data_IF_616313185625
#
_entry.id   IF_616313185625
#
_cell.length_a   1.000
_cell.length_b   1.000
_cell.length_c   1.000
_cell.angle_alpha   90.00
_cell.angle_beta   90.00
_cell.angle_gamma   90.00
#
_symmetry.space_group_name_H-M   'P 1'
#
loop_
_entity.id
_entity.type
_entity.pdbx_description
1 polymer ?
#
# COMPACT_ATOMS: atom_id res chain seq x y z
N UNK A 1 -32.10 -19.08 -6.50
CA UNK A 1 -31.03 -19.71 -7.34
C UNK A 1 -31.50 -20.97 -8.52
N UNK A 2 -30.74 -20.37 -9.93
CA UNK A 2 -31.17 -20.97 -11.12
C UNK A 2 -30.93 -22.22 -10.49
N UNK A 3 -31.49 -23.35 -10.79
CA UNK A 3 -31.25 -24.60 -10.71
C UNK A 3 -30.82 -25.29 -12.40
N UNK A 4 -29.56 -25.40 -12.67
CA UNK A 4 -28.73 -26.13 -14.04
C UNK A 4 -29.19 -27.68 -14.28
N UNK A 5 -30.12 -28.21 -14.70
CA UNK A 5 -30.41 -29.23 -15.24
C UNK A 5 -29.32 -29.58 -16.72
N UNK A 6 -28.88 -30.14 -16.42
CA UNK A 6 -27.55 -30.87 -17.52
C UNK A 6 -29.13 -31.92 -18.13
N UNK A 7 -28.60 -32.28 -19.43
CA UNK A 7 -29.11 -32.91 -20.48
C UNK A 7 -29.74 -34.49 -20.32
N UNK A 8 -29.62 -35.21 -19.07
CA UNK A 8 -30.10 -35.99 -18.93
C UNK A 8 -30.86 -36.09 -17.38
N UNK A 9 -31.24 -35.00 -17.09
CA UNK A 9 -32.21 -34.68 -15.83
C UNK A 9 -31.56 -34.60 -14.31
N UNK A 10 -30.24 -35.04 -14.74
CA UNK A 10 -28.78 -35.09 -13.83
C UNK A 10 -29.07 -33.40 -13.35
N UNK A 11 -29.47 -33.18 -11.52
CA UNK A 11 -29.32 -31.82 -11.25
C UNK A 11 -27.52 -31.81 -10.85
N UNK A 12 -26.76 -31.11 -11.82
CA UNK A 12 -25.04 -30.98 -11.06
C UNK A 12 -25.14 -30.57 -9.86
N UNK A 13 -25.83 -29.75 -9.15
CA UNK A 13 -25.55 -29.51 -7.54
C UNK A 13 -26.46 -30.74 -6.60
N UNK A 14 -26.84 -31.43 -7.13
CA UNK A 14 -27.65 -32.88 -6.34
C UNK A 14 -26.71 -34.08 -6.46
N UNK A 15 -25.92 -34.01 -7.43
CA UNK A 15 -24.68 -34.33 -7.80
C UNK A 15 -23.59 -34.14 -7.37
N UNK A 16 -22.98 -33.01 -7.28
CA UNK A 16 -22.18 -32.46 -6.27
C UNK A 16 -22.07 -32.41 -4.51
N UNK A 17 -23.37 -32.28 -4.09
CA UNK A 17 -23.52 -32.50 -2.68
C UNK A 17 -23.30 -33.90 -2.14
N UNK A 18 -24.30 -34.91 -3.22
CA UNK A 18 -24.06 -36.53 -3.14
C UNK A 18 -22.10 -36.52 -3.02
N UNK A 19 -21.28 -36.00 -3.57
CA UNK A 19 -19.97 -35.86 -3.40
C UNK A 19 -18.76 -35.42 -2.48
N UNK A 20 -20.00 -34.80 -1.90
CA UNK A 20 -19.65 -34.07 -0.65
C UNK A 20 -20.01 -34.44 0.57
N UNK A 21 -20.97 -35.63 1.01
CA UNK A 21 -21.66 -36.36 1.87
C UNK A 21 -20.94 -37.77 1.41
N UNK A 22 -20.01 -37.76 1.34
CA UNK A 22 -19.30 -39.24 1.95
C UNK A 22 -18.45 -38.28 3.08
N UNK A 23 -19.42 -38.56 4.38
CA UNK A 23 -19.21 -37.89 5.57
C UNK A 23 -18.88 -38.92 6.31
N UNK A 24 -17.18 -39.38 6.29
CA UNK A 24 -16.16 -40.01 7.06
C UNK A 24 -16.46 -38.82 8.24
N UNK A 25 -17.33 -38.96 9.69
CA UNK A 25 -17.34 -38.10 10.87
C UNK A 25 -15.94 -38.34 11.40
N UNK A 26 -14.97 -37.92 10.50
CA UNK A 26 -13.68 -37.84 11.01
C UNK A 26 -13.39 -36.05 10.72
N UNK A 27 -13.87 -34.97 10.43
CA UNK A 27 -13.38 -33.70 10.17
C UNK A 27 -14.02 -32.96 12.12
N UNK A 28 -14.64 -33.75 12.39
CA UNK A 28 -14.45 -33.09 13.81
C UNK A 28 -13.60 -33.47 14.81
N UNK A 29 -12.70 -34.06 14.26
CA UNK A 29 -11.70 -35.02 14.92
C UNK A 29 -10.07 -34.24 14.45
N UNK A 30 -9.92 -33.01 13.39
CA UNK A 30 -8.74 -32.71 12.58
C UNK A 30 -8.83 -31.01 13.56
N UNK A 31 -7.80 -30.69 13.41
CA UNK A 31 -7.22 -29.42 13.91
C UNK A 31 -7.52 -27.90 12.17
N UNK A 32 -8.53 -27.48 12.60
CA UNK A 32 -8.90 -26.84 11.59
C UNK A 32 -7.75 -25.41 10.65
N UNK A 33 -6.51 -25.88 11.59
CA UNK A 33 -5.46 -24.55 10.86
C UNK A 33 -3.96 -26.16 10.38
N UNK A 34 -4.20 -27.39 10.73
CA UNK A 34 -2.92 -27.74 10.38
C UNK A 34 -3.49 -29.27 9.43
N UNK A 35 -4.62 -29.29 9.24
CA UNK A 35 -5.53 -30.67 9.00
C UNK A 35 -5.07 -31.64 9.23
N UNK A 36 -4.25 -31.59 10.38
CA UNK A 36 -4.26 -33.19 11.44
C UNK A 36 -5.19 -33.51 12.57
N UNK A 37 -4.93 -34.75 12.66
CA UNK A 37 -5.87 -34.85 14.09
C UNK A 37 -5.93 -34.30 15.13
N UNK A 38 -6.87 -34.42 15.61
CA UNK A 38 -6.64 -33.20 17.38
C UNK A 38 -5.51 -34.06 18.51
N UNK A 39 -5.20 -33.34 18.89
CA UNK A 39 -4.24 -34.57 20.29
C UNK A 39 -4.74 -33.92 21.55
N UNK A 40 -4.26 -34.67 22.54
CA UNK A 40 -4.40 -34.43 23.56
C UNK A 40 -4.36 -32.91 24.65
N UNK A 41 -3.71 -32.07 23.73
CA UNK A 41 -3.86 -30.90 23.80
C UNK A 41 -3.92 -29.90 23.13
N UNK A 42 -5.50 -30.15 22.68
CA UNK A 42 -6.45 -29.43 22.05
C UNK A 42 -6.71 -28.15 23.00
N UNK A 43 -6.79 -27.44 22.18
CA UNK A 43 -7.76 -25.83 22.84
C UNK A 43 -8.74 -25.66 21.72
N UNK A 44 -10.06 -25.88 22.35
CA UNK A 44 -11.33 -25.53 22.48
C UNK A 44 -11.43 -23.61 22.33
N UNK A 45 -11.51 -23.02 22.08
CA UNK A 45 -11.87 -21.29 21.58
C UNK A 45 -13.31 -21.24 21.97
N UNK A 46 -13.89 -19.89 22.67
CA UNK A 46 -15.07 -19.65 22.65
C UNK A 46 -16.22 -20.06 21.73
N UNK A 47 -15.63 -19.67 20.34
CA UNK A 47 -16.26 -19.71 19.30
C UNK A 47 -16.46 -21.56 18.85
N UNK A 48 -16.14 -22.41 20.24
CA UNK A 48 -16.65 -24.15 19.87
C UNK A 48 -15.62 -24.63 18.70
N UNK A 49 -14.24 -23.35 17.80
CA UNK A 49 -13.22 -23.85 16.92
C UNK A 49 -12.40 -24.74 18.02
N UNK A 50 -11.88 -26.10 17.69
CA UNK A 50 -10.90 -26.83 18.17
C UNK A 50 -9.90 -26.83 17.54
N UNK A 51 -8.50 -26.89 18.53
CA UNK A 51 -6.97 -26.93 17.28
C UNK A 51 -6.55 -27.23 18.22
N UNK A 52 -5.24 -28.01 17.64
CA UNK A 52 -3.52 -28.20 18.39
C UNK A 52 -3.25 -27.01 18.65
N UNK A 53 -2.76 -27.32 20.16
CA UNK A 53 -1.73 -25.97 20.91
C UNK A 53 -0.72 -25.37 19.95
N UNK A 54 0.34 -26.26 19.56
CA UNK A 54 1.08 -25.68 18.74
C UNK A 54 0.77 -24.54 17.31
N UNK A 55 0.03 -25.06 16.55
CA UNK A 55 -0.42 -24.22 15.58
C UNK A 55 -1.54 -23.35 15.96
N UNK A 56 -2.43 -23.70 16.80
CA UNK A 56 -2.88 -22.59 17.06
C UNK A 56 -1.84 -20.88 17.49
N UNK A 57 -1.44 -21.60 18.38
CA UNK A 57 -0.51 -20.36 19.37
C UNK A 57 0.57 -19.42 18.18
N UNK A 58 1.20 -20.65 16.96
CA UNK A 58 1.78 -19.93 16.21
C UNK A 58 1.10 -19.09 14.95
N UNK A 59 -0.48 -18.96 14.38
CA UNK A 59 -1.16 -18.57 13.96
C UNK A 59 -1.38 -17.30 14.59
N UNK A 60 -1.85 -17.52 16.05
CA UNK A 60 -2.52 -16.20 17.09
C UNK A 60 -1.17 -15.41 17.08
N UNK A 61 -0.05 -15.77 17.19
CA UNK A 61 1.56 -14.83 17.35
C UNK A 61 1.49 -13.98 15.78
N UNK A 62 1.35 -14.95 15.00
CA UNK A 62 1.06 -14.74 13.22
C UNK A 62 0.39 -13.02 12.75
N UNK A 63 -0.90 -13.27 13.33
CA UNK A 63 -1.76 -12.32 13.10
C UNK A 63 -1.52 -11.28 14.26
N UNK A 64 -1.37 -11.11 15.53
CA UNK A 64 -0.70 -9.86 16.47
C UNK A 64 0.64 -9.08 15.84
N UNK A 65 1.53 -10.45 15.55
CA UNK A 65 2.63 -9.21 15.31
C UNK A 65 3.28 -8.66 14.49
N UNK A 66 2.88 -10.26 13.18
CA UNK A 66 3.33 -10.10 12.05
C UNK A 66 2.29 -8.97 10.78
N UNK A 67 0.76 -9.71 10.64
CA UNK A 67 -0.21 -9.17 9.94
C UNK A 67 -0.68 -7.67 10.95
N UNK A 68 -0.63 -7.77 12.48
CA UNK A 68 -0.91 -6.29 13.11
C UNK A 68 -2.52 -6.50 12.75
N UNK A 69 -3.00 -7.19 12.99
CA UNK A 69 -4.69 -7.80 12.29
C UNK A 69 -5.37 -7.15 14.23
N UNK A 70 -4.70 -6.76 15.24
CA UNK A 70 -5.07 -6.19 16.38
C UNK A 70 -4.71 -5.32 16.43
N UNK A 71 -4.54 -3.99 15.42
CA UNK A 71 -4.24 -3.00 15.24
C UNK A 71 -5.51 -2.23 15.30
N UNK A 72 -6.11 -1.08 16.44
CA UNK A 72 -7.02 -0.13 16.41
C UNK A 72 -7.87 -0.09 15.05
N UNK A 73 -7.20 0.05 14.16
CA UNK A 73 -7.49 0.77 13.10
C UNK A 73 -7.97 -0.14 11.89
N UNK A 74 -7.48 -1.13 12.03
CA UNK A 74 -8.35 -2.48 11.06
C UNK A 74 -9.17 -3.02 11.74
N UNK A 75 -9.83 -2.86 12.94
CA UNK A 75 -11.46 -3.56 13.33
C UNK A 75 -11.96 -3.16 12.68
N UNK A 76 -13.31 -3.94 13.01
CA UNK A 76 -14.16 -3.68 12.85
C UNK A 76 -15.00 -2.86 13.50
N UNK A 77 -16.22 -2.28 13.52
CA UNK A 77 -16.95 -1.69 14.36
C UNK A 77 -17.45 -1.89 15.63
N UNK A 78 -18.09 -3.46 15.74
CA UNK A 78 -18.53 -4.34 16.42
C UNK A 78 -17.64 -4.83 16.92
N UNK A 79 -16.06 -5.17 16.77
CA UNK A 79 -14.95 -5.10 17.64
C UNK A 79 -14.51 -4.53 18.67
N UNK A 80 -14.69 -3.02 18.06
CA UNK A 80 -13.79 -2.14 19.02
C UNK A 80 -15.15 -1.77 19.80
N UNK A 81 -16.23 -1.95 19.69
CA UNK A 81 -17.35 -1.55 20.36
C UNK A 81 -17.51 -3.06 22.06
N UNK A 82 -16.81 -3.68 21.56
CA UNK A 82 -16.94 -5.70 22.00
C UNK A 82 -15.91 -5.01 23.35
N UNK A 83 -14.68 -4.83 22.65
CA UNK A 83 -13.24 -4.47 23.71
C UNK A 83 -13.62 -3.48 24.52
N UNK A 84 -14.28 -2.26 24.37
CA UNK A 84 -14.41 -1.24 24.58
C UNK A 84 -15.49 -1.85 26.12
N UNK A 85 -16.00 -2.56 25.88
CA UNK A 85 -17.32 -2.94 26.43
C UNK A 85 -16.55 -3.86 27.65
N UNK A 86 -15.47 -4.77 27.28
CA UNK A 86 -15.14 -5.92 28.26
C UNK A 86 -13.86 -5.41 28.78
N UNK A 87 -13.38 -3.78 28.72
CA UNK A 87 -12.46 -2.98 29.48
C UNK A 87 -10.91 -3.72 29.35
N UNK A 88 -10.72 -4.57 28.28
CA UNK A 88 -9.46 -5.52 28.87
C UNK A 88 -8.69 -4.94 27.52
N UNK A 89 -7.23 -4.89 27.70
CA UNK A 89 -6.20 -4.29 26.80
C UNK A 89 -5.59 -5.74 25.92
N UNK A 90 -6.13 -6.80 26.24
CA UNK A 90 -5.74 -7.97 25.40
C UNK A 90 -7.26 -8.76 24.80
N UNK A 91 -6.83 -9.36 23.76
CA UNK A 91 -8.06 -10.37 23.31
C UNK A 91 -7.07 -11.48 22.31
N UNK A 92 -8.02 -12.58 21.90
CA UNK A 92 -7.55 -13.38 20.55
C UNK A 92 -8.96 -13.52 19.75
N UNK A 93 -8.27 -13.56 18.61
CA UNK A 93 -8.87 -13.63 17.36
C UNK A 93 -8.93 -15.31 16.71
N UNK A 94 -10.01 -15.60 16.65
CA UNK A 94 -10.06 -17.01 15.95
C UNK A 94 -9.85 -17.17 14.83
N UNK A 95 -8.66 -17.86 14.68
CA UNK A 95 -7.96 -18.33 13.06
C UNK A 95 -9.07 -18.66 12.05
N UNK A 96 -9.83 -19.52 12.53
CA UNK A 96 -11.32 -19.73 11.30
C UNK A 96 -12.76 -18.96 11.36
N UNK A 97 -13.38 -18.37 12.61
CA UNK A 97 -14.40 -17.62 12.50
C UNK A 97 -13.72 -15.96 12.81
N UNK A 98 -12.81 -15.89 12.71
CA UNK A 98 -12.19 -14.54 13.44
C UNK A 98 -13.28 -14.02 14.85
N UNK A 99 -13.78 -15.01 15.77
CA UNK A 99 -14.79 -14.08 16.96
C UNK A 99 -13.41 -13.94 17.58
N UNK A 100 -13.59 -12.88 18.26
CA UNK A 100 -13.10 -12.00 18.99
C UNK A 100 -13.12 -12.80 20.73
N UNK A 101 -12.35 -13.17 21.51
CA UNK A 101 -12.22 -13.62 22.99
C UNK A 101 -11.62 -12.88 23.55
N UNK A 102 -11.79 -13.47 24.87
CA UNK A 102 -10.55 -12.31 25.58
C UNK A 102 -10.21 -13.63 26.91
N UNK A 103 -10.42 -14.50 26.53
CA UNK A 103 -9.56 -15.56 27.26
C UNK A 103 -8.43 -16.25 26.55
N UNK A 104 -7.11 -16.52 27.01
CA UNK A 104 -6.16 -16.71 26.94
C UNK A 104 -5.81 -18.18 26.47
N UNK A 105 -5.10 -18.73 25.41
CA UNK A 105 -4.86 -19.77 25.65
C UNK A 105 -4.07 -20.86 26.81
N UNK A 106 -4.02 -22.07 26.61
CA UNK A 106 -3.03 -22.50 27.93
C UNK A 106 -1.95 -22.31 27.96
N UNK A 107 -0.77 -22.39 28.81
CA UNK A 107 0.70 -22.57 28.61
C UNK A 107 1.13 -23.87 29.05
N UNK A 108 1.54 -24.44 28.39
CA UNK A 108 2.42 -26.07 28.30
C UNK A 108 3.87 -25.77 27.93
N UNK A 109 4.53 -26.12 29.20
CA UNK A 109 5.89 -25.99 29.62
C UNK A 109 6.33 -26.93 28.38
N UNK A 110 5.90 -27.85 27.79
CA UNK A 110 6.71 -29.07 26.91
C UNK A 110 7.35 -28.63 25.65
N UNK A 111 6.54 -27.38 25.45
CA UNK A 111 6.22 -27.12 23.90
C UNK A 111 7.86 -25.97 23.53
N UNK A 112 7.78 -25.38 24.92
CA UNK A 112 9.09 -24.71 24.82
C UNK A 112 8.90 -23.54 24.14
N UNK A 113 7.58 -22.95 24.04
CA UNK A 113 7.26 -21.80 23.88
C UNK A 113 7.30 -20.71 24.80
N UNK A 114 7.76 -19.47 24.32
CA UNK A 114 8.06 -18.15 25.45
C UNK A 114 6.54 -17.85 25.78
N UNK A 115 6.39 -17.14 27.37
CA UNK A 115 5.33 -16.74 27.78
C UNK A 115 5.06 -15.47 27.23
N UNK A 116 3.36 -15.15 26.61
CA UNK A 116 3.70 -14.00 25.77
C UNK A 116 1.80 -13.57 26.56
N UNK A 117 1.76 -12.41 26.71
CA UNK A 117 0.77 -11.47 27.26
C UNK A 117 -0.15 -11.34 26.32
N UNK A 118 -1.01 -11.75 27.06
CA UNK A 118 -2.92 -12.01 25.97
C UNK A 118 -2.47 -12.76 25.09
N UNK A 119 -1.83 -13.96 24.98
CA UNK A 119 -1.89 -14.94 24.18
C UNK A 119 -2.10 -16.27 25.19
N UNK A 120 -0.75 -16.86 25.59
CA UNK A 120 -0.76 -18.08 26.72
C UNK A 120 -0.29 -17.29 27.81
N UNK A 121 -0.30 -16.32 28.42
CA UNK A 121 0.07 -15.38 29.70
C UNK A 121 -0.93 -14.60 30.07
N UNK A 122 -1.17 -14.11 31.49
CA UNK A 122 -2.05 -12.98 31.46
C UNK A 122 -1.11 -12.24 32.63
N UNK A 123 0.66 -12.43 32.26
CA UNK A 123 1.13 -12.04 33.59
C UNK A 123 2.14 -10.59 32.58
N UNK A 124 1.62 -9.23 32.98
CA UNK A 124 2.30 -8.41 32.10
C UNK A 124 3.85 -8.27 32.39
N UNK A 125 4.46 -8.99 32.91
CA UNK A 125 5.94 -8.99 32.46
C UNK A 125 6.02 -9.62 31.35
N UNK A 126 5.22 -10.88 31.01
CA UNK A 126 5.58 -11.78 29.56
C UNK A 126 5.11 -11.01 28.15
N UNK A 127 5.34 -9.72 28.15
CA UNK A 127 5.47 -8.67 26.42
C UNK A 127 5.81 -9.84 26.22
N UNK A 128 5.42 -10.73 24.95
CA UNK A 128 5.78 -11.39 24.23
C UNK A 128 6.51 -11.23 23.06
N UNK A 129 7.99 -11.84 22.73
CA UNK A 129 9.06 -11.67 21.76
C UNK A 129 8.81 -10.46 21.01
N UNK A 130 10.23 -10.06 21.84
CA UNK A 130 11.38 -9.08 20.83
C UNK A 130 10.22 -8.07 19.73
N UNK A 131 8.98 -7.46 20.21
CA UNK A 131 9.18 -5.98 19.21
C UNK A 131 11.22 -5.67 19.57
N UNK A 132 11.34 -5.29 18.24
CA UNK A 132 11.98 -4.30 17.91
C UNK A 132 11.78 -2.81 18.54
N UNK A 133 10.66 -2.39 19.25
CA UNK A 133 10.04 -1.84 19.61
C UNK A 133 9.43 -1.69 21.09
N UNK A 134 10.09 -1.85 22.20
CA UNK A 134 10.38 -0.63 22.91
C UNK A 134 10.96 -1.11 24.18
N UNK A 135 11.59 -0.29 24.59
CA UNK A 135 12.23 -0.06 26.27
C UNK A 135 14.23 0.39 25.76
N UNK A 136 14.62 1.18 25.30
CA UNK A 136 15.65 1.58 26.62
C UNK A 136 14.86 2.91 27.09
N UNK A 137 14.12 2.42 27.93
CA UNK A 137 13.64 3.27 29.26
C UNK A 137 15.12 3.25 30.13
N UNK A 138 16.32 4.03 29.95
CA UNK A 138 17.79 3.57 30.27
C UNK A 138 18.57 4.54 29.89
N UNK A 139 18.56 5.67 28.44
CA UNK A 139 19.10 6.60 28.10
C UNK A 139 18.23 8.01 27.46
N UNK A 140 18.38 8.99 27.97
CA UNK A 140 17.71 10.82 27.81
C UNK A 140 17.52 11.01 26.12
N UNK A 141 18.69 9.88 25.63
CA UNK A 141 19.12 10.55 24.19
C UNK A 141 19.14 8.70 23.24
N UNK A 142 17.84 8.24 23.25
CA UNK A 142 17.94 7.49 22.01
C UNK A 142 16.93 7.74 20.40
N UNK A 143 17.28 6.99 19.26
CA UNK A 143 16.57 7.66 18.23
C UNK A 143 15.93 6.78 18.07
N UNK A 144 14.96 7.30 17.39
CA UNK A 144 13.49 6.64 16.76
C UNK A 144 13.39 6.18 15.66
N UNK A 145 13.70 5.31 14.62
CA UNK A 145 13.32 5.58 13.18
C UNK A 145 12.07 5.04 13.20
N UNK A 146 11.06 5.72 12.37
CA UNK A 146 9.95 5.78 12.14
C UNK A 146 9.61 6.39 10.37
N UNK A 147 9.18 5.79 9.44
CA UNK A 147 8.62 6.38 8.55
C UNK A 147 10.06 6.01 7.07
N UNK A 148 11.30 5.91 7.65
CA UNK A 148 11.99 6.01 7.03
C UNK A 148 12.81 7.10 7.57
N UNK A 149 13.02 7.77 8.62
CA UNK A 149 13.18 8.98 9.36
C UNK A 149 13.72 8.53 10.79
N UNK A 150 15.25 9.31 11.38
CA UNK A 150 15.28 9.41 12.32
C UNK A 150 14.25 10.49 13.37
N UNK A 151 14.33 10.03 14.65
CA UNK A 151 13.47 11.40 15.16
C UNK A 151 14.64 10.79 16.07
N UNK A 152 14.79 12.33 17.06
CA UNK A 152 15.62 12.91 18.10
C UNK A 152 14.79 13.58 18.93
N UNK A 153 15.51 13.17 20.46
CA UNK A 153 15.24 14.78 20.78
C UNK A 153 15.20 16.09 20.71
N UNK A 154 14.18 16.27 20.75
CA UNK A 154 13.93 17.90 20.21
C UNK A 154 12.27 18.40 20.35
N UNK A 155 11.93 19.43 20.08
CA UNK A 155 10.93 20.79 20.36
C UNK A 155 9.87 20.30 19.24
N UNK A 156 9.05 19.92 18.96
CA UNK A 156 7.81 19.83 18.02
C UNK A 156 7.16 21.36 17.19
N UNK A 157 7.70 21.98 15.90
CA UNK A 157 7.00 23.05 15.17
C UNK A 157 5.69 23.12 15.25
N UNK A 158 4.63 22.23 15.82
CA UNK A 158 3.06 22.94 15.84
C UNK A 158 2.62 23.47 17.01
N UNK A 159 1.91 24.70 16.31
CA UNK A 159 1.66 25.16 17.36
C UNK A 159 0.49 25.65 16.91
N UNK A 160 -0.75 25.07 18.05
CA UNK A 160 -2.30 25.68 17.38
C UNK A 160 -2.38 26.63 18.27
N UNK A 161 -3.66 27.31 18.09
CA UNK A 161 -3.63 29.16 18.88
C UNK A 161 -4.07 28.89 20.70
N UNK A 162 -4.36 27.29 20.95
CA UNK A 162 -4.14 27.23 22.35
C UNK A 162 -2.94 25.84 22.64
N UNK A 163 -2.53 25.17 21.85
CA UNK A 163 -1.81 23.96 22.11
C UNK A 163 -0.61 24.04 21.92
N UNK A 164 0.76 23.62 22.53
CA UNK A 164 1.96 23.70 22.39
C UNK A 164 2.14 21.92 22.41
N UNK A 165 2.16 21.30 21.52
CA UNK A 165 2.69 20.20 21.42
C UNK A 165 3.95 19.25 22.25
N UNK A 166 3.61 18.91 23.51
CA UNK A 166 4.54 18.31 24.65
C UNK A 166 5.42 17.17 23.83
N UNK A 167 5.56 16.79 22.57
CA UNK A 167 5.97 15.84 22.22
C UNK A 167 7.64 15.65 22.58
N UNK A 168 8.28 15.03 23.03
CA UNK A 168 9.91 15.45 23.43
C UNK A 168 11.06 14.95 21.34
N UNK A 169 10.30 14.05 20.93
CA UNK A 169 11.34 13.25 19.68
C UNK A 169 10.40 13.68 18.68
N UNK A 170 11.09 14.15 18.05
CA UNK A 170 11.20 14.90 16.48
C UNK A 170 11.68 14.44 15.12
N UNK A 171 11.44 14.95 14.04
CA UNK A 171 12.02 14.64 12.94
C UNK A 171 11.77 15.93 11.88
N UNK A 172 12.80 16.42 11.73
CA UNK A 172 12.81 16.93 10.29
C UNK A 172 12.40 16.74 9.23
N UNK A 173 11.81 17.81 8.71
CA UNK A 173 11.23 17.75 7.07
C UNK A 173 12.44 18.15 6.33
N UNK A 174 12.64 17.38 5.19
CA UNK A 174 14.33 17.35 3.95
C UNK A 174 13.53 18.72 3.77
N UNK A 175 14.75 18.92 3.51
CA UNK A 175 15.08 21.04 3.01
C UNK A 175 14.09 22.29 3.57
N UNK A 176 13.94 21.71 4.93
CA UNK A 176 13.53 22.53 5.75
C UNK A 176 13.83 22.46 7.31
N UNK A 177 13.45 23.56 7.98
CA UNK A 177 14.54 23.86 9.68
C UNK A 177 13.27 23.41 10.34
N UNK A 178 12.16 22.77 9.64
CA UNK A 178 11.07 22.76 10.76
C UNK A 178 10.74 20.89 11.28
N UNK A 179 11.17 21.07 12.22
CA UNK A 179 10.82 19.60 13.20
C UNK A 179 9.59 19.14 13.72
N UNK A 180 9.08 18.17 13.32
CA UNK A 180 7.99 17.59 13.82
C UNK A 180 8.00 16.35 14.60
N UNK A 181 6.93 16.13 15.60
CA UNK A 181 6.32 14.57 16.70
C UNK A 181 6.55 13.54 15.51
N UNK A 182 6.31 12.62 16.14
CA UNK A 182 6.02 11.19 15.25
C UNK A 182 4.42 11.18 14.89
N UNK A 183 3.42 11.96 15.31
CA UNK A 183 1.66 12.31 15.35
C UNK A 183 2.09 13.42 14.49
N UNK A 184 2.76 14.46 14.28
CA UNK A 184 2.65 15.88 13.52
C UNK A 184 3.48 15.57 11.75
N UNK A 185 4.59 14.49 11.86
CA UNK A 185 5.36 14.55 10.81
C UNK A 185 4.82 14.55 9.46
N UNK A 186 3.64 13.33 9.06
CA UNK A 186 2.59 13.19 8.11
C UNK A 186 2.47 14.08 7.78
N UNK A 187 1.38 15.01 8.52
CA UNK A 187 0.44 16.40 8.22
C UNK A 187 1.62 16.82 7.63
N UNK A 188 2.49 17.59 8.37
CA UNK A 188 3.59 18.40 8.05
C UNK A 188 4.34 18.64 6.88
N UNK A 189 4.27 17.19 6.68
CA UNK A 189 5.05 16.69 5.04
C UNK A 189 4.05 16.79 3.88
N UNK A 190 3.20 16.47 4.34
CA UNK A 190 1.93 16.39 2.99
C UNK A 190 1.56 17.96 2.91
N UNK A 191 1.56 19.03 3.98
CA UNK A 191 1.43 20.07 4.11
C UNK A 191 2.79 20.81 2.91
N UNK A 192 3.62 20.58 3.48
CA UNK A 192 4.92 21.09 2.81
C UNK A 192 5.13 20.57 1.23
N UNK A 193 4.89 19.24 0.97
CA UNK A 193 4.92 19.01 -0.47
C UNK A 193 3.62 19.93 -1.17
N UNK A 194 2.36 20.00 -0.88
CA UNK A 194 1.63 20.65 -1.19
C UNK A 194 1.94 22.00 -1.50
N UNK A 195 2.56 22.92 -0.40
CA UNK A 195 2.92 24.14 -0.63
C UNK A 195 4.19 24.17 -1.88
N UNK A 196 5.19 23.02 -2.21
CA UNK A 196 6.18 22.90 -3.08
C UNK A 196 5.32 23.10 -4.43
N UNK A 197 4.19 22.22 -4.69
CA UNK A 197 3.87 22.34 -5.78
C UNK A 197 2.62 23.54 -6.11
N UNK A 198 2.33 24.02 -5.43
CA UNK A 198 1.70 25.65 -5.90
C UNK A 198 2.74 26.57 -6.10
N UNK A 199 3.51 26.52 -5.43
CA UNK A 199 5.08 28.00 -5.84
C UNK A 199 5.47 27.38 -7.79
N UNK A 200 5.88 26.09 -7.47
CA UNK A 200 5.72 25.80 -8.65
C UNK A 200 4.70 25.65 -10.01
N UNK A 201 3.41 26.17 -9.79
CA UNK A 201 2.57 26.08 -10.26
C UNK A 201 2.29 27.87 -11.14
N UNK A 202 2.33 28.74 -9.74
CA UNK A 202 2.78 30.17 -9.82
C UNK A 202 3.68 30.65 -10.50
N UNK A 203 5.07 30.00 -10.40
CA UNK A 203 6.07 30.29 -11.03
C UNK A 203 5.80 29.92 -12.81
N UNK A 204 4.95 28.67 -13.05
CA UNK A 204 4.38 28.66 -14.41
C UNK A 204 3.73 29.75 -14.95
N UNK A 205 2.82 30.50 -13.96
CA UNK A 205 1.79 31.24 -14.36
C UNK A 205 2.83 32.91 -14.91
N UNK A 206 3.02 32.67 -14.34
CA UNK A 206 4.09 33.86 -14.20
C UNK A 206 4.54 34.35 -15.23
N UNK A 207 5.66 32.91 -15.69
CA UNK A 207 6.44 32.70 -17.28
C UNK A 207 5.18 32.66 -18.08
N UNK A 208 3.93 31.90 -17.92
CA UNK A 208 2.93 32.55 -19.15
C UNK A 208 3.03 33.64 -19.25
N UNK A 209 2.11 34.29 -18.01
CA UNK A 209 2.07 35.97 -18.27
C UNK A 209 2.99 36.81 -19.11
N UNK A 210 4.06 36.78 -18.92
CA UNK A 210 5.11 37.04 -19.46
C UNK A 210 5.55 36.86 -20.71
N UNK A 211 5.51 35.59 -20.89
CA UNK A 211 5.69 35.14 -22.64
C UNK A 211 4.53 35.85 -23.32
N UNK A 212 3.27 35.70 -22.69
CA UNK A 212 2.32 36.66 -23.43
C UNK A 212 1.97 38.33 -23.41
N UNK A 213 2.61 38.62 -22.50
CA UNK A 213 2.84 40.24 -22.83
C UNK A 213 3.79 40.55 -23.90
N UNK A 214 5.03 39.49 -23.80
CA UNK A 214 6.27 40.03 -24.86
C UNK A 214 5.37 39.76 -26.47
N UNK A 215 4.44 38.16 -26.35
CA UNK A 215 3.90 38.39 -27.44
C UNK A 215 3.09 39.68 -28.13
N UNK A 216 1.90 40.25 -27.06
CA UNK A 216 1.07 41.48 -27.39
C UNK A 216 2.25 42.53 -27.92
N UNK A 217 3.55 42.95 -27.30
CA UNK A 217 4.40 43.85 -27.56
C UNK A 217 4.47 43.67 -28.77
N UNK A 218 4.80 42.30 -29.31
CA UNK A 218 5.86 42.40 -31.34
C UNK A 218 4.20 42.23 -31.42
N UNK A 219 3.24 42.28 -31.38
CA UNK A 219 2.31 42.12 -31.69
C UNK A 219 2.05 43.67 -32.29
N UNK A 220 1.50 44.43 -31.64
CA UNK A 220 1.41 45.79 -31.89
C UNK A 220 2.28 46.48 -33.07
N UNK A 221 4.11 46.46 -32.35
CA UNK A 221 4.93 46.47 -33.15
C UNK A 221 5.22 46.13 -34.92
N UNK A 222 4.43 45.04 -34.95
CA UNK A 222 4.46 44.42 -36.87
C UNK A 222 3.37 45.33 -36.46
N UNK A 223 1.90 45.60 -36.35
CA UNK A 223 0.90 46.36 -37.03
C UNK A 223 1.22 47.73 -37.14
N UNK A 224 2.10 48.23 -36.77
CA UNK A 224 2.46 49.91 -36.68
C UNK A 224 3.70 49.47 -38.21
N UNK A 225 4.57 48.59 -38.10
CA UNK A 225 5.45 48.62 -39.48
C UNK A 225 4.45 48.20 -40.53
N UNK A 226 3.06 47.54 -40.73
CA UNK A 226 2.46 47.41 -41.46
C UNK A 226 1.81 48.49 -42.30
N UNK A 227 1.16 48.98 -41.28
CA UNK A 227 0.28 50.58 -41.41
C UNK A 227 1.43 51.14 -42.18
N UNK A 228 2.55 51.58 -41.96
CA UNK A 228 3.38 52.47 -42.65
C UNK A 228 3.96 51.97 -43.67
N UNK A 229 3.62 50.54 -44.15
CA UNK A 229 3.36 49.74 -45.46
C UNK A 229 2.23 50.18 -46.21
N UNK A 230 1.09 50.36 -45.93
CA UNK A 230 -0.24 50.19 -46.80
C UNK A 230 -0.45 48.94 -46.52
N UNK A 231 -0.22 48.06 -45.61
CA UNK A 231 -0.63 46.63 -45.30
C UNK A 231 -1.81 46.89 -44.14
N UNK A 232 -2.64 45.71 -44.62
CA UNK A 232 -3.67 45.19 -43.67
C UNK A 232 -2.90 44.85 -42.28
N UNK A 233 -3.44 45.48 -41.12
CA UNK A 233 -3.14 44.66 -39.84
C UNK A 233 -3.53 43.63 -39.65
N UNK A 234 -2.37 42.65 -39.18
CA UNK A 234 -2.29 41.23 -38.48
C UNK A 234 -3.58 41.26 -37.50
N UNK A 235 -4.32 40.24 -37.85
CA UNK A 235 -5.36 39.73 -36.35
C UNK A 235 -5.15 38.64 -35.60
N UNK A 236 -4.45 38.15 -35.59
CA UNK A 236 -3.68 36.85 -34.53
C UNK A 236 -2.29 37.13 -34.08
N UNK A 237 -1.96 36.62 -33.14
CA UNK A 237 -0.99 36.90 -32.24
C UNK A 237 0.17 36.11 -33.27
N UNK A 238 1.27 37.04 -33.38
CA UNK A 238 2.54 36.39 -33.61
C UNK A 238 3.33 35.15 -32.38
N UNK A 239 3.61 34.27 -33.53
CA UNK A 239 4.56 32.92 -33.06
C UNK A 239 6.27 33.32 -32.69
N UNK A 240 6.44 33.42 -30.88
CA UNK A 240 7.94 33.54 -30.70
C UNK A 240 8.60 32.74 -31.31
N UNK A 241 9.33 32.69 -32.32
CA UNK A 241 10.39 31.74 -32.34
C UNK A 241 10.86 31.20 -31.52
N UNK A 242 11.10 29.78 -30.93
CA UNK A 242 11.86 29.50 -29.86
C UNK A 242 13.59 29.99 -30.63
N UNK A 243 14.26 30.73 -29.78
CA UNK A 243 15.69 30.36 -29.76
C UNK A 243 15.76 29.51 -28.99
N UNK A 244 16.72 28.29 -29.83
CA UNK A 244 17.24 27.36 -29.23
C UNK A 244 18.83 27.36 -28.70
N UNK A 245 18.60 28.40 -27.89
CA UNK A 245 19.79 28.52 -26.91
C UNK A 245 19.57 27.09 -26.30
N UNK A 246 21.12 26.62 -26.60
CA UNK A 246 21.32 25.40 -26.33
C UNK A 246 21.81 25.81 -24.67
N UNK A 247 21.32 25.68 -23.53
CA UNK A 247 22.12 25.88 -22.21
C UNK A 247 22.49 24.14 -22.10
N UNK A 248 23.87 24.47 -22.06
CA UNK A 248 24.35 23.31 -21.32
C UNK A 248 24.36 23.01 -20.06
N UNK A 249 23.49 22.55 -19.75
CA UNK A 249 23.23 22.60 -17.83
C UNK A 249 24.19 21.63 -17.57
N UNK A 250 25.50 21.83 -17.04
CA UNK A 250 26.16 21.19 -16.26
C UNK A 250 25.45 20.10 -15.45
N UNK A 251 25.49 18.56 -15.76
CA UNK A 251 25.16 17.73 -15.25
C UNK A 251 25.36 17.59 -13.69
N UNK A 252 24.89 17.99 -12.95
CA UNK A 252 24.35 17.46 -11.94
C UNK A 252 24.69 16.24 -11.30
N UNK A 253 25.60 15.68 -10.80
CA UNK A 253 25.47 14.07 -10.43
C UNK A 253 24.80 14.14 -8.75
N UNK A 254 23.32 13.70 -9.36
CA UNK A 254 22.36 12.93 -8.70
C UNK A 254 22.96 11.41 -7.89
N UNK A 255 23.72 11.97 -6.77
CA UNK A 255 23.55 10.71 -6.17
C UNK A 255 22.38 9.61 -6.05
N UNK A 256 21.93 8.78 -7.10
CA UNK A 256 20.58 7.47 -6.89
C UNK A 256 21.12 7.41 -5.55
N UNK A 257 20.21 7.93 -5.05
CA UNK A 257 19.22 6.69 -3.66
C UNK A 257 18.99 5.71 -4.41
N UNK A 258 19.41 4.40 -4.14
CA UNK A 258 19.09 3.21 -4.26
C UNK A 258 17.93 2.52 -3.22
N UNK A 259 16.57 2.85 -3.96
CA UNK A 259 16.09 2.45 -2.88
C UNK A 259 15.92 0.04 -3.88
N UNK A 260 16.63 -0.45 -2.78
CA UNK A 260 16.31 -1.55 -3.33
C UNK A 260 14.81 -2.22 -4.14
N UNK A 261 14.36 -2.08 -5.08
CA UNK A 261 13.37 -2.24 -5.53
C UNK A 261 14.03 -3.63 -6.62
N UNK A 262 13.56 -5.52 -6.11
CA UNK A 262 13.65 -6.21 -7.11
C UNK A 262 13.00 -5.48 -9.06
N UNK A 263 14.08 -5.53 -9.79
CA UNK A 263 13.55 -4.92 -11.06
C UNK A 263 12.88 -6.10 -11.51
N UNK A 264 11.66 -6.40 -11.50
CA UNK A 264 10.86 -7.28 -12.46
C UNK A 264 11.07 -6.47 -13.42
N UNK A 265 11.42 -6.93 -14.53
CA UNK A 265 11.47 -6.85 -16.20
C UNK A 265 10.19 -6.95 -16.31
N UNK A 266 9.21 -5.61 -16.57
CA UNK A 266 7.97 -5.63 -17.03
C UNK A 266 8.26 -6.15 -18.61
N UNK A 267 8.01 -7.36 -19.05
CA UNK A 267 7.93 -7.63 -20.35
C UNK A 267 6.50 -7.31 -20.93
N UNK A 268 6.46 -6.14 -21.80
CA UNK A 268 5.60 -6.22 -22.35
C UNK A 268 5.27 -6.71 -23.65
N UNK A 269 3.94 -6.98 -24.46
CA UNK A 269 4.08 -7.37 -25.67
C UNK A 269 4.63 -6.79 -26.61
N UNK A 270 5.27 -7.66 -27.57
CA UNK A 270 5.93 -7.25 -28.97
C UNK A 270 4.53 -6.99 -30.31
N UNK A 271 3.70 -7.22 -30.12
CA UNK A 271 2.68 -7.18 -31.30
C UNK A 271 2.20 -5.99 -31.54
N UNK A 272 1.46 -5.43 -32.48
CA UNK A 272 1.26 -4.20 -33.43
C UNK A 272 -0.33 -4.19 -33.40
N UNK A 273 -0.54 -3.26 -33.15
CA UNK A 273 -2.36 -3.29 -32.76
C UNK A 273 -2.94 -3.27 -34.16
N UNK A 274 -3.25 -4.24 -34.81
CA UNK A 274 -4.18 -4.02 -36.39
C UNK A 274 -5.16 -3.36 -36.89
N UNK A 275 -6.25 -2.75 -35.54
CA UNK A 275 -7.43 -2.23 -35.59
C UNK A 275 -7.66 -1.13 -34.56
N UNK A 276 -8.70 -0.75 -34.58
CA UNK A 276 -9.28 0.91 -34.01
C UNK A 276 -7.99 1.89 -33.96
N UNK A 277 -8.36 2.96 -33.31
CA UNK A 277 -7.93 4.08 -32.68
C UNK A 277 -6.69 3.97 -32.51
N UNK A 278 -5.80 3.33 -31.89
CA UNK A 278 -4.53 2.85 -32.01
C UNK A 278 -3.82 1.52 -33.03
N UNK A 279 -4.37 1.24 -34.11
CA UNK A 279 -3.77 0.68 -35.36
C UNK A 279 -2.41 1.58 -35.24
N UNK A 280 -1.24 0.50 -35.60
CA UNK A 280 0.06 1.29 -35.70
C UNK A 280 1.40 1.19 -34.54
N UNK A 281 0.61 1.37 -33.22
CA UNK A 281 1.17 1.35 -31.91
C UNK A 281 1.36 -0.06 -31.61
N UNK A 282 2.39 -0.32 -30.54
CA UNK A 282 3.09 -1.50 -29.99
C UNK A 282 1.55 -1.63 -28.83
N UNK A 283 1.54 -2.92 -28.45
CA UNK A 283 0.32 -3.75 -27.19
C UNK A 283 0.81 -3.20 -25.83
N UNK A 284 -0.04 -2.68 -25.57
CA UNK A 284 0.54 -1.93 -23.86
C UNK A 284 0.54 -3.68 -23.03
N UNK A 285 0.05 -4.48 -23.68
CA UNK A 285 -0.38 -6.09 -22.76
C UNK A 285 1.06 -6.45 -22.01
N UNK A 286 0.66 -6.71 -20.70
CA UNK A 286 1.37 -6.96 -19.58
C UNK A 286 1.54 -8.21 -19.50
N UNK A 287 0.69 -8.72 -19.93
CA UNK A 287 0.11 -10.29 -19.17
C UNK A 287 1.09 -11.41 -20.59
N UNK A 288 2.35 -11.66 -21.00
CA UNK A 288 2.93 -12.50 -22.09
C UNK A 288 2.69 -13.85 -21.94
N UNK A 289 2.02 -14.26 -23.32
CA UNK A 289 2.07 -16.16 -23.36
C UNK A 289 3.24 -16.74 -23.58
N UNK A 290 3.10 -16.53 -24.62
CA UNK A 290 4.69 -17.13 -25.29
C UNK A 290 5.11 -16.38 -26.46
N UNK A 291 6.47 -16.38 -26.65
CA UNK A 291 7.07 -15.50 -27.57
C UNK A 291 7.33 -14.01 -27.63
N UNK A 292 7.36 -13.63 -26.05
CA UNK A 292 7.16 -11.97 -26.70
C UNK A 292 5.51 -11.48 -26.57
N UNK A 293 4.97 -12.76 -26.97
CA UNK A 293 3.46 -11.83 -27.49
C UNK A 293 2.11 -12.39 -26.48
N UNK A 294 1.08 -11.39 -26.25
CA UNK A 294 -0.09 -11.93 -25.18
C UNK A 294 -0.67 -12.88 -26.27
N UNK A 295 -1.78 -13.44 -25.44
CA UNK A 295 -2.63 -15.22 -26.17
C UNK A 295 -3.28 -13.95 -27.62
N UNK A 296 -3.87 -13.01 -27.26
CA UNK A 296 -4.53 -12.47 -28.31
C UNK A 296 -3.11 -12.05 -29.86
N UNK A 297 -2.35 -11.75 -29.26
CA UNK A 297 -1.01 -12.00 -31.01
C UNK A 297 -0.20 -12.86 -30.87
N UNK A 298 -0.17 -14.16 -30.13
CA UNK A 298 -0.09 -15.13 -30.32
C UNK A 298 -0.61 -15.89 -31.31
N UNK A 299 -1.82 -16.58 -30.80
CA UNK A 299 -2.99 -16.76 -32.08
C UNK A 299 -3.02 -16.09 -33.55
N UNK A 300 -2.94 -14.75 -33.43
CA UNK A 300 -2.80 -14.02 -34.68
C UNK A 300 -1.33 -13.99 -35.66
N UNK A 301 -0.43 -14.67 -34.79
CA UNK A 301 0.89 -14.87 -35.55
C UNK A 301 1.15 -16.30 -35.97
N UNK A 302 0.04 -17.10 -35.25
CA UNK A 302 0.32 -18.86 -35.70
C UNK A 302 -0.10 -19.01 -37.13
N UNK A 303 -1.33 -18.02 -37.49
CA UNK A 303 -1.78 -17.89 -38.40
C UNK A 303 -1.17 -17.81 -40.18
N UNK A 304 0.08 -16.99 -39.70
CA UNK A 304 1.48 -15.96 -40.61
C UNK A 304 2.29 -17.61 -40.79
N UNK A 305 2.13 -18.33 -40.12
CA UNK A 305 3.61 -19.24 -40.40
C UNK A 305 3.14 -20.78 -41.00
N UNK A 306 1.96 -21.08 -41.55
CA UNK A 306 1.68 -21.76 -41.89
C UNK A 306 0.98 -21.78 -43.73
N UNK A 307 1.14 -19.96 -44.19
CA UNK A 307 1.43 -19.61 -45.31
C UNK A 307 2.84 -19.37 -46.59
N UNK A 308 3.87 -20.07 -46.06
CA UNK A 308 5.04 -20.12 -46.93
C UNK A 308 4.67 -21.82 -47.38
#
# INVERSE_FOLDING_TARGET
MNKYKLENGINFYDKLMQSMDDESDDDEFLCKISGFPLNDKMVTLECNHKFNYEPLFKEICKQKFDFKSYEYHLLSKDEMLKIRKMKKDYFIKCPYCRNIQFSIIPYYEEYGFDKIFGVNSLDPLCYGYKKHFSNIYGSDDYEINMYGVVFKKGICNEVDDNFICKSKYVAFIPNTEFSYCTFHYKKAVRKYNKNEKNKKLEEKAKLKEEILMKRKKLFEEKNLERAEKGLPPLKNLPSLKKEKENVVIQSIEIQEYIPEVENEVILTCKGILKSRINKGKQCECKKIFKDGFCKRHFSNNNDKINLK
#
